data_IF_428326612359
#
_entry.id   IF_428326612359
#
_cell.length_a   1.000
_cell.length_b   1.000
_cell.length_c   1.000
_cell.angle_alpha   90.00
_cell.angle_beta   90.00
_cell.angle_gamma   90.00
#
_symmetry.space_group_name_H-M   'P 1'
#
loop_
_entity.id
_entity.type
_entity.pdbx_description
1 polymer ?
#
# COMPACT_ATOMS: atom_id res chain seq x y z
N UNK A 1 10.26 15.23 -11.48
CA UNK A 1 9.70 14.30 -10.68
C UNK A 1 9.88 14.46 -9.13
N UNK A 2 9.05 14.05 -8.33
CA UNK A 2 9.18 14.86 -6.75
C UNK A 2 9.03 13.60 -6.03
N UNK A 3 9.85 12.63 -5.32
CA UNK A 3 9.53 10.99 -4.50
C UNK A 3 8.67 12.18 -3.37
N UNK A 4 7.82 11.64 -2.96
CA UNK A 4 7.47 11.81 -1.53
C UNK A 4 7.66 10.86 -0.79
N UNK A 5 8.67 10.61 0.48
CA UNK A 5 9.44 9.60 1.43
C UNK A 5 8.92 9.86 2.94
N UNK A 6 8.30 9.23 3.69
CA UNK A 6 8.27 9.04 5.02
C UNK A 6 9.49 8.40 5.80
N UNK A 7 10.51 9.48 6.33
CA UNK A 7 11.44 9.12 7.13
C UNK A 7 11.38 8.42 8.46
N UNK A 8 9.72 8.56 9.09
CA UNK A 8 9.35 8.19 10.32
C UNK A 8 8.58 6.79 10.20
N UNK A 9 8.80 6.38 9.07
CA UNK A 9 8.45 4.75 9.12
C UNK A 9 9.15 4.09 8.61
N UNK A 10 9.13 2.83 9.74
CA UNK A 10 10.18 1.52 8.78
C UNK A 10 10.46 1.62 7.45
N UNK A 11 11.24 1.28 6.64
CA UNK A 11 11.26 0.86 5.49
C UNK A 11 10.87 -0.72 5.17
N UNK A 12 10.00 -0.75 4.38
CA UNK A 12 8.98 -1.82 3.91
C UNK A 12 9.88 -2.13 2.37
N UNK A 13 9.97 -3.06 2.11
CA UNK A 13 10.25 -3.85 0.31
C UNK A 13 8.57 -4.06 0.26
N UNK A 14 8.18 -3.28 -0.96
CA UNK A 14 7.07 -3.42 -0.95
C UNK A 14 7.00 -4.06 -3.16
N UNK A 15 6.63 -5.35 -3.03
CA UNK A 15 6.48 -5.65 -4.95
C UNK A 15 5.02 -4.99 -5.30
N UNK A 16 5.31 -3.93 -6.44
CA UNK A 16 4.40 -2.89 -6.96
C UNK A 16 4.06 -4.08 -7.97
N UNK A 17 2.63 -4.26 -7.90
CA UNK A 17 2.01 -5.54 -8.82
C UNK A 17 1.11 -4.79 -10.03
N UNK A 18 0.53 -3.23 -9.27
CA UNK A 18 -0.60 -2.84 -10.47
C UNK A 18 -0.35 -0.92 -9.85
N UNK A 19 -0.78 -0.84 -11.42
CA UNK A 19 -2.02 0.87 -10.87
C UNK A 19 -3.15 0.60 -11.47
N UNK A 20 -4.07 0.84 -10.70
CA UNK A 20 -5.66 0.73 -11.41
C UNK A 20 -6.66 1.76 -10.35
N UNK A 21 -7.40 2.26 -10.84
CA UNK A 21 -8.60 3.00 -10.19
C UNK A 21 -9.52 1.19 -8.94
N UNK A 22 -9.29 1.56 -8.14
CA UNK A 22 -9.55 0.21 -7.36
C UNK A 22 -11.02 0.15 -6.87
N UNK A 23 -11.55 1.51 -6.72
CA UNK A 23 -12.66 2.16 -6.11
C UNK A 23 -13.47 3.04 -6.95
N UNK A 24 -13.27 3.44 -8.40
CA UNK A 24 -14.09 4.12 -9.34
C UNK A 24 -14.43 5.29 -9.00
N UNK A 25 -12.87 6.19 -8.44
CA UNK A 25 -12.98 7.46 -8.20
C UNK A 25 -12.81 8.68 -9.03
N UNK A 26 -12.06 7.47 -10.02
CA UNK A 26 -10.79 8.11 -11.16
C UNK A 26 -9.88 8.71 -10.77
N UNK A 27 -9.21 8.21 -9.79
CA UNK A 27 -7.55 8.67 -9.11
C UNK A 27 -7.24 6.78 -9.24
N UNK A 28 -5.73 6.40 -9.59
CA UNK A 28 -5.01 5.79 -9.84
C UNK A 28 -4.52 5.12 -8.38
N UNK A 29 -4.57 4.27 -7.69
CA UNK A 29 -3.97 3.38 -6.43
C UNK A 29 -2.49 2.81 -7.14
N UNK A 30 -1.92 2.66 -5.84
CA UNK A 30 -0.74 1.74 -5.79
C UNK A 30 -1.55 0.49 -5.21
N UNK A 31 -1.41 -0.56 -6.38
CA UNK A 31 -1.60 -1.96 -5.91
C UNK A 31 0.07 -2.57 -5.09
N UNK A 32 0.40 -2.68 -4.34
CA UNK A 32 1.53 -3.71 -3.97
C UNK A 32 0.92 -4.71 -2.72
N UNK A 33 2.10 -5.74 -3.08
CA UNK A 33 1.97 -6.76 -1.93
C UNK A 33 3.15 -6.64 -1.21
N UNK A 34 2.65 -6.97 0.03
CA UNK A 34 3.55 -6.71 1.57
C UNK A 34 3.77 -8.34 1.79
N UNK A 35 4.65 -9.06 2.12
CA UNK A 35 5.17 -10.64 2.49
C UNK A 35 5.67 -10.03 4.22
N UNK A 36 5.29 -10.98 5.39
CA UNK A 36 5.44 -10.93 6.54
C UNK A 36 5.36 -12.63 6.47
N UNK A 37 6.56 -12.88 7.34
CA UNK A 37 7.25 -14.44 7.51
C UNK A 37 6.59 -15.17 8.68
N UNK A 38 5.12 -14.22 9.34
CA UNK A 38 4.22 -15.18 9.97
C UNK A 38 2.90 -15.18 9.20
N UNK A 39 3.21 -14.97 8.02
CA UNK A 39 1.79 -15.27 7.37
C UNK A 39 1.67 -13.88 5.78
N UNK A 40 0.76 -14.28 4.89
CA UNK A 40 0.41 -13.90 3.94
C UNK A 40 -0.64 -12.63 4.09
N UNK A 41 -0.63 -11.73 4.02
CA UNK A 41 -1.77 -10.63 4.38
C UNK A 41 -2.06 -9.81 2.78
N UNK A 42 -2.73 -9.35 2.50
CA UNK A 42 -3.15 -8.46 1.61
C UNK A 42 -3.07 -6.89 2.13
N UNK A 43 -2.97 -6.06 1.99
CA UNK A 43 -3.28 -4.26 2.65
C UNK A 43 -3.04 -3.66 1.25
N UNK A 44 -4.57 -3.25 1.45
CA UNK A 44 -5.17 -1.55 0.51
C UNK A 44 -4.52 -0.47 1.27
N UNK A 45 -4.17 0.33 0.65
CA UNK A 45 -3.96 2.13 0.72
C UNK A 45 -4.05 3.07 0.08
N UNK A 46 -4.53 3.92 0.05
CA UNK A 46 -4.98 5.11 0.01
C UNK A 46 -4.32 6.04 0.24
N UNK A 47 -3.73 6.98 -0.63
CA UNK A 47 -2.93 8.33 -0.89
C UNK A 47 -3.85 9.52 -1.03
N UNK A 48 -3.88 9.95 0.09
CA UNK A 48 -4.43 11.51 0.16
C UNK A 48 -3.28 12.35 0.47
N UNK A 49 -3.06 13.21 -0.42
CA UNK A 49 -1.98 14.37 -0.18
C UNK A 49 -1.06 14.14 0.12
N UNK A 50 -0.69 12.92 -0.37
CA UNK A 50 0.82 12.46 -0.76
C UNK A 50 1.24 11.46 0.98
N UNK A 51 0.16 11.38 1.84
CA UNK A 51 -0.08 10.29 2.73
C UNK A 51 -0.71 9.19 2.52
N UNK A 52 0.23 7.69 2.79
CA UNK A 52 -0.54 6.41 2.70
C UNK A 52 -1.39 6.22 3.99
N UNK A 53 -2.37 6.10 3.78
CA UNK A 53 -3.61 5.62 4.59
C UNK A 53 -4.05 4.01 4.54
N UNK A 54 -3.92 3.27 5.08
CA UNK A 54 -4.46 2.04 5.25
C UNK A 54 -5.62 2.21 5.24
N UNK A 55 -6.31 1.03 4.22
CA UNK A 55 -7.85 1.16 4.26
C UNK A 55 -8.59 -0.13 4.58
N UNK A 56 -8.15 -0.61 4.04
CA UNK A 56 -8.29 -2.20 3.97
C UNK A 56 -7.03 -3.36 4.12
N UNK A 57 -7.23 -4.31 5.18
CA UNK A 57 -6.44 -5.76 5.09
C UNK A 57 -7.11 -6.91 5.23
N UNK A 58 -6.81 -7.70 4.72
CA UNK A 58 -6.60 -9.29 5.04
C UNK A 58 -5.88 -9.52 6.55
N UNK A 59 -6.03 -10.65 7.09
CA UNK A 59 -5.50 -10.84 8.26
C UNK A 59 -3.98 -11.02 8.15
N UNK A 60 -2.95 -10.60 8.58
CA UNK A 60 -1.75 -11.76 8.70
C UNK A 60 -1.47 -12.85 9.62
N UNK A 61 -1.59 -14.03 9.40
CA UNK A 61 -1.40 -14.92 10.34
C UNK A 61 -0.44 -15.05 11.56
N UNK A 62 -0.89 -14.85 13.03
CA UNK A 62 -1.71 -15.66 13.08
C UNK A 62 -2.53 -15.16 15.02
#
# INVERSE_FOLDING_TARGET
MKVHSDPDKEGRTLEVTALLDVDGDGRLEIVAYDYEYEGSGSVAHIIIDGKSTKVLGSGEGV
#
